data_IF_593578548780
#
_entry.id   IF_593578548780
#
_cell.length_a   1.000
_cell.length_b   1.000
_cell.length_c   1.000
_cell.angle_alpha   90.00
_cell.angle_beta   90.00
_cell.angle_gamma   90.00
#
_symmetry.space_group_name_H-M   'P 1'
#
loop_
_entity.id
_entity.type
_entity.pdbx_description
1 polymer ?
#
# COMPACT_ATOMS: atom_id res chain seq x y z
N UNK A 1 -23.84 12.06 -8.79
CA UNK A 1 -22.79 12.71 -9.40
C UNK A 1 -21.22 12.15 -9.00
N UNK A 2 -20.21 12.75 -9.53
CA UNK A 2 -18.94 12.32 -8.99
C UNK A 2 -18.01 12.98 -8.22
N UNK A 3 -17.82 14.49 -8.77
CA UNK A 3 -17.52 15.72 -7.78
C UNK A 3 -18.53 15.84 -7.03
N UNK A 4 -19.47 16.22 -6.30
CA UNK A 4 -20.67 16.54 -5.82
C UNK A 4 -20.08 16.36 -4.43
N UNK A 5 -19.32 15.12 -4.03
CA UNK A 5 -18.95 15.04 -2.66
C UNK A 5 -18.17 16.11 -2.07
N UNK A 6 -16.94 16.51 -2.11
CA UNK A 6 -16.40 17.32 -1.59
C UNK A 6 -15.97 19.13 -2.89
N UNK A 7 -16.62 19.79 -2.38
CA UNK A 7 -15.94 21.11 -3.00
C UNK A 7 -16.09 22.08 -1.97
N UNK A 8 -15.00 23.07 -2.55
CA UNK A 8 -14.82 24.51 -1.63
C UNK A 8 -15.37 25.68 -2.36
N UNK A 9 -15.92 26.68 -1.76
CA UNK A 9 -16.35 27.94 -2.53
C UNK A 9 -15.45 28.86 -1.47
N UNK A 10 -14.55 29.83 -1.96
CA UNK A 10 -13.78 30.59 -1.08
C UNK A 10 -13.12 31.70 -1.89
N UNK A 11 -12.44 32.86 -1.80
CA UNK A 11 -11.72 34.03 -2.09
C UNK A 11 -11.12 33.76 -3.29
N UNK A 12 -10.55 32.56 -3.29
CA UNK A 12 -9.43 31.28 -3.61
C UNK A 12 -9.50 31.27 -5.08
N UNK A 13 -9.79 31.46 -5.95
CA UNK A 13 -10.07 30.42 -7.43
C UNK A 13 -9.28 29.47 -8.21
N UNK A 14 -7.75 29.79 -7.55
CA UNK A 14 -6.70 28.84 -7.98
C UNK A 14 -7.16 27.35 -6.80
N UNK A 15 -7.33 27.71 -5.69
CA UNK A 15 -7.42 26.79 -4.71
C UNK A 15 -9.14 25.76 -5.12
N UNK A 16 -10.16 26.70 -5.50
CA UNK A 16 -11.41 25.81 -5.65
C UNK A 16 -11.09 25.10 -6.92
N UNK A 17 -10.81 25.36 -7.82
CA UNK A 17 -10.44 24.53 -9.15
C UNK A 17 -9.90 23.36 -9.25
N UNK A 18 -8.99 23.34 -8.27
CA UNK A 18 -8.03 22.35 -7.45
C UNK A 18 -8.93 21.60 -7.01
N UNK A 19 -9.10 21.94 -5.84
CA UNK A 19 -10.04 21.22 -5.12
C UNK A 19 -11.79 20.73 -5.55
N UNK A 20 -12.22 21.37 -6.05
CA UNK A 20 -13.25 21.10 -7.38
C UNK A 20 -13.28 19.97 -8.33
N UNK A 21 -12.38 20.90 -9.17
CA UNK A 21 -12.20 19.49 -10.00
C UNK A 21 -11.44 19.09 -10.37
N UNK A 22 -9.64 19.78 -10.72
CA UNK A 22 -8.52 18.87 -11.30
C UNK A 22 -7.86 17.71 -10.08
N UNK A 23 -7.56 18.29 -8.84
CA UNK A 23 -7.37 17.75 -8.29
C UNK A 23 -8.27 16.25 -8.31
N UNK A 24 -9.56 15.96 -7.82
CA UNK A 24 -9.72 14.76 -8.03
C UNK A 24 -10.25 14.30 -9.17
N UNK A 25 -10.43 14.54 -10.33
CA UNK A 25 -9.89 14.39 -11.70
C UNK A 25 -8.96 13.26 -12.04
N UNK A 26 -8.28 14.02 -11.51
CA UNK A 26 -6.46 13.29 -11.24
C UNK A 26 -6.20 12.27 -10.59
N UNK A 27 -7.15 12.15 -9.25
CA UNK A 27 -7.13 10.71 -8.47
C UNK A 27 -7.83 9.53 -9.17
N UNK A 28 -8.86 9.86 -10.04
CA UNK A 28 -9.57 8.99 -10.43
C UNK A 28 -8.52 8.31 -11.52
N UNK A 29 -7.87 9.45 -12.19
CA UNK A 29 -7.29 8.87 -13.21
C UNK A 29 -5.86 8.00 -12.54
N UNK A 30 -5.40 8.35 -11.47
CA UNK A 30 -4.11 7.37 -10.77
C UNK A 30 -5.01 6.33 -9.80
N UNK A 31 -6.20 6.26 -9.89
CA UNK A 31 -6.85 5.01 -9.58
C UNK A 31 -7.21 3.66 -10.47
N UNK A 32 -7.04 4.63 -12.05
CA UNK A 32 -7.36 3.56 -12.82
C UNK A 32 -6.55 2.75 -13.50
N UNK A 33 -5.14 4.19 -13.62
CA UNK A 33 -3.94 3.80 -14.41
C UNK A 33 -3.03 3.39 -13.68
N UNK A 34 -2.87 3.56 -11.89
CA UNK A 34 -1.87 3.44 -11.30
C UNK A 34 -0.64 4.76 -11.94
N UNK A 35 0.59 3.59 -12.34
CA UNK A 35 1.84 4.03 -12.90
C UNK A 35 1.99 3.58 -14.52
N UNK A 36 0.76 2.88 -14.55
CA UNK A 36 1.35 1.68 -16.20
C UNK A 36 1.39 2.20 -17.52
N UNK A 37 0.43 3.65 -17.72
CA UNK A 37 0.89 4.25 -18.77
C UNK A 37 0.55 5.71 -19.30
N UNK A 38 1.27 6.65 -19.32
CA UNK A 38 1.34 7.69 -19.71
C UNK A 38 2.27 8.35 -20.64
N UNK A 39 2.42 9.54 -20.89
CA UNK A 39 3.64 9.90 -22.24
C UNK A 39 4.91 9.80 -21.93
N UNK A 40 4.93 9.54 -20.43
CA UNK A 40 6.41 8.80 -19.45
C UNK A 40 6.55 7.21 -19.54
N UNK A 41 5.54 6.93 -18.73
CA UNK A 41 5.48 5.22 -18.92
C UNK A 41 4.77 4.74 -20.08
N UNK A 42 5.86 3.83 -20.07
CA UNK A 42 5.50 3.19 -21.90
C UNK A 42 4.09 2.09 -22.05
N UNK A 43 3.83 1.67 -20.48
CA UNK A 43 2.45 0.44 -20.74
C UNK A 43 2.61 -0.87 -20.90
N UNK A 44 4.07 -1.10 -20.83
CA UNK A 44 5.17 -2.12 -21.08
C UNK A 44 5.08 -3.11 -19.25
N UNK A 45 5.88 -2.49 -18.70
CA UNK A 45 6.41 -3.41 -17.39
C UNK A 45 6.15 -2.49 -15.86
N UNK A 46 5.47 -1.79 -16.33
CA UNK A 46 5.04 -1.40 -14.77
C UNK A 46 3.09 -1.69 -14.77
N UNK A 47 2.53 -2.46 -13.54
CA UNK A 47 1.65 -2.76 -13.33
C UNK A 47 1.00 -1.94 -12.87
N UNK A 48 0.08 -2.41 -11.68
CA UNK A 48 -0.56 -1.75 -10.67
C UNK A 48 0.71 -2.03 -9.04
N UNK A 49 1.25 -1.07 -8.90
CA UNK A 49 1.94 -0.62 -7.61
C UNK A 49 1.16 -0.97 -6.30
N UNK A 50 1.57 -2.14 -5.50
CA UNK A 50 0.83 -2.33 -3.78
C UNK A 50 0.94 -0.75 -3.27
N UNK A 51 2.00 -0.18 -2.68
CA UNK A 51 2.05 0.93 -2.70
C UNK A 51 1.30 2.19 -3.11
N UNK A 52 1.53 2.09 -4.63
CA UNK A 52 1.20 3.10 -5.48
C UNK A 52 -0.54 3.17 -5.46
N UNK A 53 -1.68 2.05 -5.15
CA UNK A 53 -2.47 2.07 -5.48
C UNK A 53 -2.97 1.64 -4.09
N UNK A 54 -2.25 1.54 -3.31
CA UNK A 54 -3.15 1.85 -1.67
C UNK A 54 -2.77 3.75 -1.20
N UNK A 55 -2.10 4.09 -1.92
CA UNK A 55 -2.08 5.37 -1.74
C UNK A 55 -3.07 6.37 -2.54
N UNK A 56 -2.86 5.96 -3.95
CA UNK A 56 -4.29 6.46 -4.67
C UNK A 56 -5.71 6.28 -4.27
N UNK A 57 -5.55 5.15 -3.16
CA UNK A 57 -7.17 4.77 -2.74
C UNK A 57 -7.06 6.19 -2.01
N UNK A 58 -6.41 6.54 -1.13
CA UNK A 58 -6.66 7.65 -0.07
C UNK A 58 -7.08 8.98 -0.40
N UNK A 59 -6.95 9.30 -1.84
CA UNK A 59 -7.77 10.54 -2.69
C UNK A 59 -8.61 9.88 -3.02
N UNK A 60 -9.27 8.85 -3.57
CA UNK A 60 -10.55 8.64 -4.28
C UNK A 60 -11.74 7.95 -3.79
N UNK A 61 -10.99 7.68 -2.23
CA UNK A 61 -12.17 6.37 -1.82
C UNK A 61 -13.74 7.22 -1.41
N UNK A 62 -13.61 8.51 -0.85
CA UNK A 62 -14.82 9.12 -0.98
C UNK A 62 -15.67 9.59 -2.55
N UNK A 63 -14.80 9.26 -3.42
CA UNK A 63 -15.53 9.69 -4.82
C UNK A 63 -16.35 8.11 -5.19
N UNK A 64 -15.84 6.96 -5.43
CA UNK A 64 -16.36 5.52 -5.47
C UNK A 64 -15.87 4.67 -4.57
N UNK A 65 -16.27 4.84 -3.43
CA UNK A 65 -16.32 4.05 -2.44
C UNK A 65 -16.37 2.24 -2.41
N UNK A 66 -17.67 1.78 -3.05
CA UNK A 66 -17.49 0.40 -3.68
C UNK A 66 -16.39 -0.22 -4.23
N UNK A 67 -15.92 0.64 -5.47
CA UNK A 67 -14.49 0.10 -6.05
C UNK A 67 -13.47 0.43 -5.24
N UNK A 68 -13.11 1.24 -4.73
CA UNK A 68 -12.23 1.58 -3.08
C UNK A 68 -12.19 0.01 -2.46
N UNK A 69 -13.77 -0.69 -2.12
CA UNK A 69 -13.31 -1.83 -1.75
C UNK A 69 -12.63 -2.93 -2.38
N UNK A 70 -13.09 -2.95 -3.20
CA UNK A 70 -12.81 -3.91 -4.59
C UNK A 70 -10.77 -4.11 -4.84
N UNK A 71 -10.88 -2.82 -4.76
CA UNK A 71 -9.41 -2.43 -5.27
C UNK A 71 -8.75 -3.00 -3.78
N UNK A 72 -8.65 -2.72 -2.70
CA UNK A 72 -8.32 -3.40 -1.56
C UNK A 72 -8.01 -4.76 -1.29
N UNK A 73 -9.37 -5.60 -1.42
CA UNK A 73 -9.68 -7.15 -1.60
C UNK A 73 -8.62 -7.60 -2.88
N UNK A 74 -8.77 -7.01 -4.24
CA UNK A 74 -7.40 -7.11 -4.96
C UNK A 74 -5.93 -7.10 -4.46
N UNK A 75 -5.44 -5.87 -3.63
CA UNK A 75 -4.19 -5.86 -3.41
C UNK A 75 -3.91 -7.09 -2.60
N UNK A 76 -5.03 -6.57 -1.10
CA UNK A 76 -4.31 -7.65 -0.37
C UNK A 76 -4.43 -9.10 -0.69
N UNK A 77 -5.50 -9.49 -1.78
CA UNK A 77 -5.19 -11.11 -2.22
C UNK A 77 -4.06 -11.43 -2.78
N UNK A 78 -3.11 -10.17 -3.42
CA UNK A 78 -1.63 -10.35 -3.78
C UNK A 78 -0.69 -10.03 -2.35
N UNK A 79 -0.95 -10.34 -1.16
CA UNK A 79 0.09 -10.30 0.13
C UNK A 79 0.62 -11.97 -0.24
N UNK A 80 1.90 -11.88 0.36
CA UNK A 80 2.50 -13.09 0.64
C UNK A 80 2.22 -13.44 2.58
N UNK A 81 2.20 -14.98 2.49
CA UNK A 81 1.84 -15.36 4.16
C UNK A 81 2.63 -14.57 4.94
N UNK A 82 3.55 -14.34 4.99
CA UNK A 82 4.75 -13.88 5.85
C UNK A 82 4.71 -11.96 6.22
N UNK A 83 3.36 -11.91 5.84
CA UNK A 83 3.11 -10.08 5.62
C UNK A 83 3.54 -9.23 4.69
N UNK A 84 4.92 -9.69 3.64
CA UNK A 84 5.15 -9.16 2.65
C UNK A 84 4.55 -9.21 1.44
N UNK A 85 4.51 -8.27 0.31
CA UNK A 85 3.79 -8.25 -0.65
C UNK A 85 4.89 -8.17 -2.14
N UNK A 86 4.15 -8.48 -3.30
CA UNK A 86 4.27 -8.12 -4.25
C UNK A 86 4.29 -6.61 -4.73
N UNK A 87 5.41 -6.13 -5.35
CA UNK A 87 5.30 -4.78 -5.38
C UNK A 87 4.97 -4.70 -6.27
N UNK A 88 4.37 -5.38 -7.52
CA UNK A 88 3.13 -4.98 -7.73
C UNK A 88 2.17 -5.81 -8.63
N UNK A 89 1.13 -5.85 -8.79
CA UNK A 89 0.06 -6.68 -9.46
C UNK A 89 0.04 -6.75 -11.01
N UNK A 90 -0.57 -7.35 -11.83
CA UNK A 90 -0.50 -6.96 -13.23
C UNK A 90 -2.25 -6.80 -13.80
N UNK A 91 -2.57 -6.00 -14.14
CA UNK A 91 -4.20 -5.20 -13.44
C UNK A 91 -5.07 -5.84 -14.55
N UNK A 92 -4.53 -6.68 -15.46
CA UNK A 92 -5.58 -7.56 -16.22
C UNK A 92 -5.94 -9.48 -15.57
N UNK A 93 -5.09 -9.53 -14.78
CA UNK A 93 -4.56 -10.71 -14.01
C UNK A 93 -5.27 -10.84 -12.65
N UNK A 94 -5.23 -9.60 -12.04
CA UNK A 94 -4.82 -9.56 -10.83
C UNK A 94 -3.70 -10.31 -10.04
N UNK A 95 -3.13 -10.77 -10.53
CA UNK A 95 -1.67 -11.49 -10.05
C UNK A 95 -0.44 -10.61 -9.32
N UNK A 96 -0.13 -10.94 -8.40
CA UNK A 96 1.24 -10.54 -7.84
C UNK A 96 2.41 -10.88 -8.91
N UNK A 97 3.49 -9.88 -9.12
CA UNK A 97 4.69 -10.48 -10.15
C UNK A 97 6.01 -9.70 -9.26
N UNK A 98 7.07 -10.34 -9.88
CA UNK A 98 8.22 -9.73 -9.48
C UNK A 98 9.07 -9.03 -10.28
N UNK A 99 8.42 -8.88 -11.48
CA UNK A 99 8.91 -7.74 -12.67
C UNK A 99 9.65 -6.45 -12.52
N UNK A 100 9.31 -6.08 -11.46
CA UNK A 100 10.02 -4.61 -10.84
C UNK A 100 10.44 -4.95 -9.54
N UNK A 101 10.42 -6.58 -9.69
CA UNK A 101 11.41 -6.48 -7.83
C UNK A 101 10.03 -6.75 -6.60
N UNK A 102 10.48 -7.36 -5.47
CA UNK A 102 9.86 -7.76 -4.25
C UNK A 102 10.96 -7.30 -3.31
N UNK A 103 10.56 -7.79 -1.93
CA UNK A 103 10.94 -6.94 -0.64
C UNK A 103 11.35 -5.73 -0.05
N UNK A 104 10.09 -4.64 -0.54
CA UNK A 104 9.99 -3.57 -0.50
C UNK A 104 9.63 -3.19 1.13
N UNK A 105 9.89 -3.08 2.40
CA UNK A 105 9.91 -3.38 3.37
C UNK A 105 8.95 -2.71 3.64
N UNK A 106 8.53 -0.88 2.90
CA UNK A 106 7.08 -0.12 3.18
C UNK A 106 5.90 -0.42 2.85
N UNK A 107 6.20 -1.45 1.59
CA UNK A 107 4.60 -1.98 0.89
C UNK A 107 3.66 -2.77 2.27
N UNK A 108 3.93 -3.29 3.11
CA UNK A 108 2.99 -4.04 3.73
C UNK A 108 1.86 -2.98 4.81
N UNK A 109 2.82 -1.70 4.88
CA UNK A 109 1.75 -0.83 6.02
C UNK A 109 0.61 -0.10 4.72
N UNK A 110 1.29 0.28 3.81
CA UNK A 110 0.16 1.18 3.13
C UNK A 110 -1.14 0.29 2.77
N UNK A 111 -0.88 -0.84 2.85
CA UNK A 111 -2.49 -2.04 3.49
C UNK A 111 -3.22 -1.33 4.50
N UNK A 112 -2.85 -1.29 5.39
CA UNK A 112 -3.23 -0.60 6.76
C UNK A 112 -4.22 0.32 6.55
N UNK A 113 -3.04 1.64 5.84
CA UNK A 113 -3.52 2.90 5.97
C UNK A 113 -4.76 3.05 4.75
N UNK A 114 -4.45 2.30 4.11
CA UNK A 114 -5.35 2.10 3.28
C UNK A 114 -6.98 1.68 3.71
N UNK A 115 -7.42 0.71 3.99
CA UNK A 115 -7.74 0.08 4.71
C UNK A 115 -8.82 0.95 5.54
N UNK A 116 -7.75 1.67 6.72
CA UNK A 116 -7.87 2.71 7.68
C UNK A 116 -9.24 3.67 7.07
N UNK A 117 -8.38 4.35 6.03
CA UNK A 117 -9.05 5.27 4.85
C UNK A 117 -10.44 4.97 4.93
N UNK A 118 -10.35 4.03 4.08
CA UNK A 118 -11.60 3.53 3.56
C UNK A 118 -13.12 3.16 4.84
N UNK A 119 -12.58 2.31 5.99
CA UNK A 119 -13.62 2.44 7.27
C UNK A 119 -13.93 4.14 7.88
N UNK A 120 -13.10 4.70 7.69
CA UNK A 120 -12.93 6.53 8.02
C UNK A 120 -13.90 7.17 7.28
N UNK A 121 -14.16 6.59 5.97
CA UNK A 121 -14.87 7.40 5.00
C UNK A 121 -16.23 6.93 4.75
N UNK A 122 -16.33 5.41 5.29
CA UNK A 122 -17.57 4.69 4.79
C UNK A 122 -18.01 4.12 6.11
N UNK A 123 -17.69 3.84 7.51
CA UNK A 123 -17.96 3.28 8.44
C UNK A 123 -17.90 1.79 7.80
N UNK A 124 -17.65 1.21 6.47
CA UNK A 124 -17.94 0.07 6.47
C UNK A 124 -17.17 -0.74 6.92
N UNK A 125 -17.00 -1.64 8.54
CA UNK A 125 -16.60 -2.32 9.07
C UNK A 125 -16.18 -3.74 8.43
N UNK A 126 -17.43 -4.08 8.13
CA UNK A 126 -17.80 -5.57 7.29
C UNK A 126 -16.26 -5.51 6.56
N UNK A 127 -15.58 -4.66 5.87
CA UNK A 127 -14.58 -5.20 4.56
C UNK A 127 -13.47 -6.10 5.82
N UNK A 128 -13.42 -6.33 7.02
CA UNK A 128 -12.19 -7.05 7.85
C UNK A 128 -12.68 -7.96 7.97
N UNK A 129 -13.83 -8.44 7.80
CA UNK A 129 -14.51 -9.94 7.68
C UNK A 129 -14.65 -10.82 6.33
N UNK A 130 -14.06 -9.92 5.50
CA UNK A 130 -13.89 -10.57 4.24
C UNK A 130 -12.62 -11.85 3.87
N UNK A 131 -12.95 -12.45 3.68
CA UNK A 131 -11.98 -13.85 3.61
C UNK A 131 -11.72 -13.29 1.77
N UNK A 132 -10.26 -13.13 2.38
CA UNK A 132 -9.28 -12.81 0.85
C UNK A 132 -7.86 -13.74 1.08
N UNK A 133 -7.55 -14.06 0.20
CA UNK A 133 -6.67 -15.52 0.10
C UNK A 133 -5.08 -14.25 0.36
N UNK A 134 -3.85 -15.42 0.61
CA UNK A 134 -2.18 -14.91 0.13
C UNK A 134 -2.22 -15.46 -1.06
N UNK A 135 -1.13 -14.81 -1.85
CA UNK A 135 -0.93 -15.16 -3.03
C UNK A 135 -1.66 -15.66 -4.20
N UNK A 136 -3.20 -15.31 -3.86
CA UNK A 136 -3.65 -15.24 -5.17
C UNK A 136 -4.30 -16.97 -4.80
N UNK A 137 -4.33 -17.69 -3.78
CA UNK A 137 -4.51 -19.00 -3.05
C UNK A 137 -5.74 -19.23 -2.19
N UNK A 138 -6.91 -19.60 -3.03
CA UNK A 138 -8.34 -19.73 -2.37
C UNK A 138 -8.52 -20.24 -1.12
N UNK A 139 -7.35 -21.61 -0.97
CA UNK A 139 -7.43 -22.58 -0.27
C UNK A 139 -6.72 -21.58 1.34
N UNK A 140 -5.51 -20.60 1.16
CA UNK A 140 -5.13 -19.94 1.99
C UNK A 140 -5.94 -18.41 2.71
N UNK A 141 -7.36 -18.50 2.31
CA UNK A 141 -7.92 -17.09 2.45
C UNK A 141 -8.08 -17.15 3.90
N UNK A 142 -7.77 -15.88 4.56
CA UNK A 142 -8.98 -15.84 5.87
C UNK A 142 -9.30 -14.06 6.20
N UNK A 143 -9.76 -13.82 6.77
CA UNK A 143 -10.05 -12.62 7.13
C UNK A 143 -9.35 -11.73 6.88
N UNK A 144 -9.78 -9.89 6.26
CA UNK A 144 -8.97 -9.11 5.81
C UNK A 144 -8.16 -8.18 7.32
N UNK A 145 -8.94 -8.47 8.38
CA UNK A 145 -8.07 -8.44 9.78
C UNK A 145 -6.96 -9.23 9.71
N UNK A 146 -6.46 -10.07 9.42
CA UNK A 146 -5.68 -11.15 9.07
C UNK A 146 -4.50 -10.48 8.01
N UNK A 147 -4.75 -10.13 7.25
CA UNK A 147 -3.76 -9.34 6.36
C UNK A 147 -3.30 -8.21 7.59
N UNK A 148 -3.87 -7.22 7.67
CA UNK A 148 -3.67 -6.10 8.39
C UNK A 148 -2.57 -6.47 9.73
N UNK A 149 -2.83 -7.48 10.21
CA UNK A 149 -2.41 -7.74 11.70
C UNK A 149 -0.86 -8.71 11.15
N UNK A 150 -0.57 -9.54 9.20
CA UNK A 150 0.47 -9.68 8.91
C UNK A 150 1.28 -8.48 8.43
N UNK A 151 0.80 -7.69 7.91
CA UNK A 151 1.65 -6.16 7.47
C UNK A 151 2.39 -5.42 8.91
N UNK A 152 1.62 -5.23 9.57
CA UNK A 152 1.82 -4.99 11.47
C UNK A 152 3.02 -5.87 11.43
N UNK A 153 2.40 -7.10 11.83
CA UNK A 153 4.01 -8.25 12.68
C UNK A 153 5.00 -8.20 11.31
N UNK A 154 4.96 -8.24 10.38
CA UNK A 154 6.02 -8.44 8.94
C UNK A 154 7.17 -6.95 9.52
N UNK A 155 7.02 -5.75 10.15
CA UNK A 155 7.42 -4.98 10.70
C UNK A 155 8.06 -4.98 11.69
N UNK A 156 7.27 -5.82 12.39
CA UNK A 156 7.82 -6.04 14.12
C UNK A 156 9.05 -7.81 14.05
N UNK A 157 8.78 -8.49 12.59
CA UNK A 157 9.81 -9.31 12.89
C UNK A 157 10.81 -9.30 12.05
N UNK A 158 11.24 -8.06 11.57
CA UNK A 158 12.06 -7.44 10.73
C UNK A 158 12.82 -5.95 11.08
N UNK A 159 13.14 -6.32 11.98
CA UNK A 159 14.22 -5.42 12.94
C UNK A 159 15.01 -5.40 12.73
N UNK A 160 16.54 -4.42 12.49
CA UNK A 160 18.06 -4.39 12.85
C UNK A 160 18.37 -4.23 13.93
N UNK A 161 19.56 -3.53 13.87
CA UNK A 161 20.50 -3.37 15.24
C UNK A 161 20.28 -2.31 16.28
N UNK A 162 19.26 -2.20 15.67
CA UNK A 162 18.61 -0.83 16.59
C UNK A 162 17.39 -0.54 16.81
N UNK A 163 16.90 -1.91 16.77
CA UNK A 163 15.43 -2.22 16.61
C UNK A 163 14.60 -0.78 15.37
N UNK A 164 15.05 -0.76 14.24
CA UNK A 164 14.41 -0.05 13.45
C UNK A 164 14.21 -1.00 12.11
N UNK A 165 13.25 -0.52 11.37
CA UNK A 165 13.03 -1.85 10.56
C UNK A 165 14.01 -2.15 9.26
N UNK A 166 14.00 -2.65 9.17
CA UNK A 166 15.15 -3.07 7.91
C UNK A 166 14.39 -2.25 7.09
N UNK A 167 15.06 -1.87 6.06
CA UNK A 167 14.87 -1.74 4.44
C UNK A 167 14.79 -2.20 3.53
N UNK A 168 14.91 -3.64 3.38
CA UNK A 168 15.21 -5.02 2.58
C UNK A 168 15.91 -4.49 1.53
N UNK A 169 14.92 -4.24 0.04
CA UNK A 169 15.73 -3.96 -1.20
C UNK A 169 15.47 -2.27 -0.79
N UNK A 170 14.35 -1.61 -0.80
CA UNK A 170 14.06 -0.29 -0.64
C UNK A 170 12.87 0.11 0.45
N UNK A 171 12.73 1.16 0.89
CA UNK A 171 11.41 1.75 1.40
C UNK A 171 10.88 2.77 0.08
N UNK A 172 9.81 3.02 0.62
CA UNK A 172 9.03 4.06 -0.38
C UNK A 172 10.01 4.99 -1.22
N UNK A 173 11.26 5.05 -1.10
CA UNK A 173 12.48 5.72 -2.14
C UNK A 173 12.79 4.51 -3.02
N UNK A 174 12.41 3.98 -4.02
CA UNK A 174 12.67 2.77 -4.77
C UNK A 174 14.41 2.96 -4.87
N UNK A 175 15.00 3.91 -5.34
CA UNK A 175 16.43 3.85 -5.18
C UNK A 175 17.32 3.91 -4.42
N UNK A 176 16.78 3.67 -3.07
CA UNK A 176 17.65 3.43 -1.59
C UNK A 176 17.93 2.21 -1.20
N UNK A 177 19.04 1.83 -2.48
CA UNK A 177 19.00 0.09 -2.21
C UNK A 177 20.15 0.07 -1.81
N UNK A 178 20.46 0.21 -0.57
CA UNK A 178 21.33 -0.33 0.68
C UNK A 178 21.74 -1.92 0.40
N UNK A 179 21.14 -2.40 -0.20
CA UNK A 179 21.67 -4.26 -0.12
C UNK A 179 21.98 -4.53 -1.83
N UNK A 180 22.11 -3.39 -2.59
CA UNK A 180 22.03 -3.98 -4.13
C UNK A 180 23.61 -4.16 -4.61
N UNK A 181 24.40 -3.05 -4.24
CA UNK A 181 25.88 -3.66 -4.71
C UNK A 181 26.29 -3.94 -6.12
N UNK A 182 25.62 -3.10 -7.12
CA UNK A 182 25.84 -3.43 -8.07
C UNK A 182 26.81 -2.94 -8.79
N UNK A 183 27.52 -3.29 -9.58
CA UNK A 183 28.78 -3.06 -10.34
C UNK A 183 28.72 -2.51 -12.11
N UNK A 184 27.33 -3.20 -11.76
CA UNK A 184 26.59 -4.03 -13.27
C UNK A 184 26.47 -2.55 -14.12
N UNK A 185 27.23 -2.75 -15.66
CA UNK A 185 26.44 -1.85 -16.80
C UNK A 185 24.81 -2.67 -16.90
N UNK A 186 23.93 -2.05 -16.82
CA UNK A 186 22.82 -1.94 -17.51
C UNK A 186 21.42 -2.98 -16.37
N UNK A 187 22.13 -3.56 -15.20
CA UNK A 187 21.08 -4.31 -14.25
C UNK A 187 20.41 -2.98 -13.74
N UNK A 188 18.88 -3.49 -13.60
CA UNK A 188 18.43 -2.59 -12.36
C UNK A 188 18.22 -2.43 -11.20
N UNK A 189 18.46 -1.24 -10.03
CA UNK A 189 18.63 -1.75 -9.11
C UNK A 189 17.29 -2.20 -8.24
N UNK A 190 16.55 -1.96 -8.70
CA UNK A 190 14.96 -2.67 -8.39
C UNK A 190 15.01 -3.75 -8.54
N UNK A 191 15.35 -4.39 -9.32
CA UNK A 191 15.70 -6.06 -9.27
C UNK A 191 16.55 -7.12 -9.24
N UNK A 192 17.65 -6.32 -9.32
CA UNK A 192 19.65 -6.71 -9.05
C UNK A 192 19.33 -7.11 -7.80
N UNK A 193 19.86 -8.61 -6.66
CA UNK A 193 19.98 -8.71 -5.67
C UNK A 193 21.74 -9.22 -5.16
N UNK A 194 22.34 -8.53 -4.41
CA UNK A 194 23.93 -8.70 -4.24
C UNK A 194 23.75 -9.46 -2.88
N UNK A 195 23.05 -9.31 -1.88
CA UNK A 195 23.30 -9.74 -0.41
C UNK A 195 21.67 -9.83 0.28
N UNK A 196 21.51 -10.56 0.69
CA UNK A 196 20.02 -10.16 1.69
C UNK A 196 21.22 -9.61 3.11
N UNK A 197 20.77 -8.15 3.19
CA UNK A 197 21.48 -7.63 3.84
C UNK A 197 20.26 -7.39 5.88
N UNK A 198 20.80 -7.92 6.77
CA UNK A 198 20.19 -7.80 8.10
C UNK A 198 20.49 -6.95 8.66
N UNK A 199 20.84 -5.90 8.56
CA UNK A 199 21.47 -4.77 8.99
C UNK A 199 21.47 -3.32 9.00
N UNK A 200 20.69 -3.04 7.43
CA UNK A 200 20.21 -1.76 6.66
C UNK A 200 19.42 -1.29 7.20
N UNK A 201 18.45 -0.47 7.62
CA UNK A 201 17.23 -0.16 8.27
C UNK A 201 16.90 1.05 7.91
N UNK A 202 15.21 1.45 7.53
CA UNK A 202 15.16 2.51 7.34
C UNK A 202 14.27 3.30 8.63
N UNK A 203 14.54 4.84 8.82
CA UNK A 203 14.33 5.65 9.39
C UNK A 203 12.33 6.00 9.07
N UNK A 204 12.48 5.85 7.73
CA UNK A 204 11.09 6.42 7.10
C UNK A 204 10.60 5.40 7.33
N UNK A 205 10.55 4.03 7.13
CA UNK A 205 9.33 2.94 7.63
C UNK A 205 9.33 3.06 8.98
N UNK A 206 10.62 3.16 10.40
CA UNK A 206 10.09 3.69 11.48
C UNK A 206 9.00 4.24 11.68
N UNK A 207 8.99 5.92 10.86
CA UNK A 207 8.04 6.94 11.09
C UNK A 207 7.06 6.41 10.74
N UNK A 208 6.97 5.62 9.30
CA UNK A 208 5.59 5.26 8.69
C UNK A 208 5.05 4.21 9.63
N UNK A 209 5.59 3.16 10.28
CA UNK A 209 5.00 2.05 11.92
C UNK A 209 4.64 3.04 12.73
N UNK A 210 5.17 4.21 13.22
CA UNK A 210 4.53 4.81 14.36
C UNK A 210 3.44 5.39 13.89
N UNK A 211 2.94 6.08 12.95
CA UNK A 211 1.75 6.56 12.29
C UNK A 211 0.64 5.74 12.17
N UNK A 212 0.95 4.66 11.38
CA UNK A 212 0.63 3.72 10.80
C UNK A 212 0.11 2.99 11.90
N UNK A 213 0.35 2.43 12.65
CA UNK A 213 0.65 1.58 13.84
C UNK A 213 -0.63 2.41 15.11
N UNK A 214 -0.42 3.40 14.86
CA UNK A 214 -1.80 4.28 16.13
C UNK A 214 -2.74 3.94 15.47
N UNK A 215 -2.98 4.44 13.75
CA UNK A 215 -4.37 4.36 13.45
C UNK A 215 -4.13 2.56 13.07
N UNK A 216 -3.37 1.39 13.28
CA UNK A 216 -3.87 0.21 13.27
C UNK A 216 -4.69 -0.23 15.09
N UNK A 217 -4.08 0.40 15.34
CA UNK A 217 -4.73 0.43 17.17
C UNK A 217 -5.71 0.36 17.41
N UNK A 218 -6.03 2.37 16.77
CA UNK A 218 -7.49 2.71 17.39
C UNK A 218 -8.44 2.04 16.22
N UNK A 219 -7.82 1.54 14.90
CA UNK A 219 -9.05 0.48 14.10
C UNK A 219 -9.47 -0.73 14.96
N UNK A 220 -8.37 -1.43 15.29
CA UNK A 220 -8.45 -2.81 15.83
C UNK A 220 -9.70 -2.63 17.55
N UNK A 221 -9.52 -1.14 17.94
CA UNK A 221 -9.98 -0.75 19.41
C UNK A 221 -11.85 -0.82 19.18
N UNK A 222 -11.97 0.21 17.81
CA UNK A 222 -13.23 0.57 17.40
C UNK A 222 -14.06 -0.97 17.23
N UNK A 223 -13.59 -1.81 16.24
CA UNK A 223 -13.84 -2.96 15.49
C UNK A 223 -14.16 -4.10 16.77
N UNK A 224 -13.87 -3.69 17.81
CA UNK A 224 -14.16 -4.93 18.78
C UNK A 224 -12.90 -5.90 18.76
N UNK A 225 -11.54 -5.69 18.95
CA UNK A 225 -10.56 -6.55 18.89
C UNK A 225 -10.01 -5.43 19.78
N UNK A 226 -9.90 -5.54 21.37
CA UNK A 226 -9.22 -4.70 22.25
C UNK A 226 -7.45 -5.18 22.48
N UNK A 227 -7.49 -6.45 22.74
CA UNK A 227 -6.49 -7.10 22.87
C UNK A 227 -5.70 -6.65 21.98
N UNK A 228 -6.08 -7.02 20.29
CA UNK A 228 -4.89 -6.60 19.41
C UNK A 228 -4.78 -4.97 19.31
N UNK A 229 -5.71 -4.47 19.89
CA UNK A 229 -5.00 -2.84 20.04
C UNK A 229 -4.44 -2.62 21.08
N UNK A 230 -4.47 -3.30 22.00
CA UNK A 230 -3.08 -3.09 23.52
C UNK A 230 -2.03 -3.46 22.90
N UNK A 231 -1.76 -4.68 21.81
CA UNK A 231 -0.73 -5.71 21.58
C UNK A 231 0.32 -4.68 20.65
N UNK A 232 -0.90 -3.88 19.23
CA UNK A 232 -0.14 -2.49 18.36
C UNK A 232 0.13 -1.51 19.17
#
# INVERSE_FOLDING_TARGET
>A
QLLSKYSVHSSEEKMDRMVNIWNQYQCMVTFNLSRSASYFESGIGRGMGFRDSNQDLLGFVHQIPDRARERIIDLASTQLEDGGAYHQYQPLTKKGNDEIGGDFNDDPLWLILAVTAYIKETGDDSILDVMTPFDNDESKSTPLSDHLKRSFDHVINNLGPHGLPLIGRADWNDCLNLNCFSTEPGESFQTTTSKDGKVAESVMIAGMFCYIGEEYAVLMEKTGNPAEAKRA
#
